data_IF_048462172519
#
_entry.id   IF_048462172519
#
_cell.length_a   1.000
_cell.length_b   1.000
_cell.length_c   1.000
_cell.angle_alpha   90.00
_cell.angle_beta   90.00
_cell.angle_gamma   90.00
#
_symmetry.space_group_name_H-M   'P 1'
#
loop_
_entity.id
_entity.type
_entity.pdbx_description
1 polymer ?
#
# COMPACT_ATOMS: atom_id res chain seq x y z
N UNK A 1 -25.63 30.34 30.28
CA UNK A 1 -24.09 29.90 29.49
C UNK A 1 -23.50 29.64 29.89
N UNK A 2 -23.00 28.38 29.95
CA UNK A 2 -21.93 27.46 30.81
C UNK A 2 -20.68 27.72 30.19
N UNK A 3 -19.29 27.97 30.40
CA UNK A 3 -18.25 28.35 30.44
C UNK A 3 -17.63 27.61 29.40
N UNK A 4 -17.83 26.24 29.11
CA UNK A 4 -18.42 25.17 27.73
C UNK A 4 -18.36 25.88 26.27
N UNK A 5 -20.06 25.96 26.38
CA UNK A 5 -20.80 26.55 25.66
C UNK A 5 -20.13 28.01 24.68
N UNK A 6 -19.61 28.62 25.45
CA UNK A 6 -19.16 30.16 24.71
C UNK A 6 -17.53 29.74 24.29
N UNK A 7 -17.13 28.53 24.84
CA UNK A 7 -15.42 28.05 24.25
C UNK A 7 -16.32 26.98 22.69
N UNK A 8 -16.62 26.67 22.62
CA UNK A 8 -17.18 25.50 21.75
C UNK A 8 -17.47 26.51 20.86
N UNK A 9 -18.32 27.75 20.83
CA UNK A 9 -18.62 28.26 19.61
C UNK A 9 -17.50 29.49 19.36
N UNK A 10 -16.50 29.52 20.39
CA UNK A 10 -15.25 30.88 19.92
C UNK A 10 -14.75 29.64 18.70
N UNK A 11 -14.29 28.34 19.21
CA UNK A 11 -13.77 27.46 18.43
C UNK A 11 -14.82 27.21 16.63
N UNK A 12 -15.73 27.15 16.74
CA UNK A 12 -16.54 26.97 15.22
C UNK A 12 -16.44 28.05 14.79
N UNK A 13 -16.09 29.56 15.43
CA UNK A 13 -15.99 30.57 14.29
C UNK A 13 -14.99 30.66 13.94
N UNK A 14 -13.75 30.16 14.93
CA UNK A 14 -12.47 30.15 14.26
C UNK A 14 -12.11 29.15 12.94
N UNK A 15 -13.08 28.27 13.05
CA UNK A 15 -12.33 27.01 12.30
C UNK A 15 -13.69 28.10 10.61
N UNK A 16 -14.52 28.66 11.03
CA UNK A 16 -15.50 29.41 10.18
C UNK A 16 -14.41 29.92 9.11
N UNK A 17 -13.87 31.01 10.00
CA UNK A 17 -12.54 31.84 9.64
C UNK A 17 -11.67 31.27 9.18
N UNK A 18 -10.79 30.14 9.28
CA UNK A 18 -10.18 29.48 8.17
C UNK A 18 -10.25 29.12 7.04
N UNK A 19 -11.93 28.69 7.00
CA UNK A 19 -12.36 27.84 5.76
C UNK A 19 -12.72 28.71 4.92
N UNK A 20 -13.15 30.10 5.49
CA UNK A 20 -13.41 31.17 4.60
C UNK A 20 -11.97 31.50 3.94
N UNK A 21 -10.92 31.90 4.37
CA UNK A 21 -9.81 31.87 4.03
C UNK A 21 -9.00 31.20 2.93
N UNK A 22 -8.91 30.02 3.62
CA UNK A 22 -8.24 29.38 3.04
C UNK A 22 -8.80 27.55 2.27
N UNK A 23 -10.05 28.21 1.98
CA UNK A 23 -11.08 26.98 1.71
C UNK A 23 -11.66 25.91 2.82
N UNK A 24 -12.90 25.28 2.12
CA UNK A 24 -13.51 24.21 2.87
C UNK A 24 -12.41 23.35 3.14
N UNK A 25 -12.53 22.32 4.23
CA UNK A 25 -11.49 21.37 4.39
C UNK A 25 -9.97 21.59 4.64
N UNK A 26 -9.87 22.69 4.53
CA UNK A 26 -8.57 23.53 5.50
C UNK A 26 -8.31 22.95 6.88
N UNK A 27 -8.90 23.12 7.67
CA UNK A 27 -9.44 22.54 8.87
C UNK A 27 -10.73 21.74 9.23
N UNK A 28 -10.44 20.76 9.76
CA UNK A 28 -11.05 20.02 10.41
C UNK A 28 -10.79 19.22 11.98
N UNK A 29 -12.04 19.16 12.95
CA UNK A 29 -11.55 18.39 13.59
C UNK A 29 -11.60 16.53 13.60
N UNK A 30 -10.36 16.56 14.50
CA UNK A 30 -10.34 14.85 14.56
C UNK A 30 -11.43 14.30 15.29
N UNK A 31 -12.42 13.17 14.93
CA UNK A 31 -13.12 12.42 15.56
C UNK A 31 -14.73 12.89 15.23
N UNK A 32 -15.21 14.07 13.89
CA UNK A 32 -16.01 14.12 13.32
C UNK A 32 -16.61 12.76 12.54
N UNK A 33 -17.33 12.26 12.36
CA UNK A 33 -17.52 11.33 11.66
C UNK A 33 -17.93 11.75 10.20
N UNK A 34 -16.39 11.52 9.35
CA UNK A 34 -15.99 12.07 7.90
C UNK A 34 -15.07 12.77 7.97
N UNK A 35 -14.46 12.70 9.07
CA UNK A 35 -12.88 13.00 9.18
C UNK A 35 -12.01 12.43 9.07
N UNK A 36 -11.67 11.85 7.95
CA UNK A 36 -10.86 11.43 7.21
C UNK A 36 -10.08 10.39 7.60
N UNK A 37 -10.41 9.11 7.84
CA UNK A 37 -9.73 7.75 7.42
C UNK A 37 -10.09 7.84 5.67
N UNK A 38 -9.02 8.36 4.91
CA UNK A 38 -9.54 8.19 3.95
C UNK A 38 -9.36 6.52 3.33
N UNK A 39 -10.69 6.39 2.72
CA UNK A 39 -10.93 4.95 2.38
C UNK A 39 -9.64 4.60 1.39
N UNK A 40 -8.49 4.16 2.13
CA UNK A 40 -7.14 3.42 1.51
C UNK A 40 -7.39 2.54 0.84
N UNK A 41 -7.67 2.41 -0.94
CA UNK A 41 -7.38 1.10 -1.31
C UNK A 41 -6.41 0.17 -1.10
N UNK A 42 -6.59 -1.14 -0.64
CA UNK A 42 -5.34 -1.83 0.26
C UNK A 42 -5.29 -3.30 -0.45
N UNK A 43 -4.08 -3.69 -0.82
CA UNK A 43 -4.26 -4.96 -1.49
C UNK A 43 -4.21 -6.02 0.28
N UNK A 44 -5.02 -7.30 0.81
CA UNK A 44 -4.90 -8.05 1.50
C UNK A 44 -3.69 -8.66 1.49
N UNK A 45 -3.03 -9.60 2.52
CA UNK A 45 -1.74 -9.42 2.46
C UNK A 45 -1.73 -11.32 2.37
N UNK A 46 -2.88 -11.91 2.36
CA UNK A 46 -3.15 -13.09 2.66
C UNK A 46 -3.39 -14.15 4.12
N UNK A 47 -3.21 -12.97 5.14
CA UNK A 47 -3.00 -13.33 6.39
C UNK A 47 -3.40 -12.24 7.18
N UNK A 48 -5.29 -13.26 7.30
CA UNK A 48 -5.94 -12.25 8.69
C UNK A 48 -5.81 -11.42 9.60
N UNK A 49 -4.76 -12.25 10.49
CA UNK A 49 -4.03 -11.51 11.82
C UNK A 49 -3.36 -10.76 11.41
N UNK A 50 -2.02 -10.56 10.22
CA UNK A 50 -1.55 -9.67 9.64
C UNK A 50 -2.33 -8.33 9.48
N UNK A 51 -3.52 -8.56 8.65
CA UNK A 51 -4.43 -7.42 7.91
C UNK A 51 -5.31 -6.57 9.44
N UNK A 52 -5.38 -7.68 10.11
CA UNK A 52 -5.93 -7.07 11.89
C UNK A 52 -5.31 -5.95 11.93
N UNK A 53 -3.61 -6.94 12.24
CA UNK A 53 -2.87 -5.92 12.59
C UNK A 53 -2.42 -4.90 12.28
N UNK A 54 -2.44 -4.61 10.97
CA UNK A 54 -2.32 -3.66 10.51
C UNK A 54 -3.11 -2.35 10.33
N UNK A 55 -4.34 -2.54 10.80
CA UNK A 55 -5.30 -1.95 11.09
C UNK A 55 -6.03 -1.31 9.80
N UNK A 56 -6.00 -1.27 8.71
CA UNK A 56 -6.43 -1.11 7.29
C UNK A 56 -6.64 -2.48 6.81
N UNK A 57 -6.52 -3.72 7.05
CA UNK A 57 -7.03 -4.72 6.19
C UNK A 57 -5.76 -5.55 5.13
N UNK A 58 -5.25 -4.67 4.95
CA UNK A 58 -4.01 -5.16 3.97
C UNK A 58 -2.69 -3.54 3.70
N UNK A 59 -2.15 -4.13 3.00
CA UNK A 59 -1.22 -2.83 2.68
C UNK A 59 -1.85 -1.96 1.61
N UNK A 60 -1.28 -0.53 1.81
CA UNK A 60 -1.69 0.18 1.15
C UNK A 60 -1.62 0.81 -0.22
N UNK A 61 -2.53 0.66 -1.56
CA UNK A 61 -2.03 0.94 -2.36
C UNK A 61 -1.50 2.66 -2.72
N UNK A 62 -0.46 2.38 -3.77
CA UNK A 62 0.11 3.00 -4.27
C UNK A 62 1.00 3.92 -3.08
N UNK A 63 1.06 2.51 -2.24
CA UNK A 63 2.62 3.24 -1.10
C UNK A 63 3.86 2.47 -1.32
N UNK A 64 4.63 2.26 -0.74
CA UNK A 64 6.13 1.71 -0.70
C UNK A 64 5.85 1.40 0.46
N UNK A 65 6.13 -0.18 1.02
CA UNK A 65 6.23 -0.74 2.02
C UNK A 65 7.13 -1.73 2.19
N UNK A 66 8.28 -1.60 3.07
CA UNK A 66 9.51 -2.03 3.37
C UNK A 66 9.04 -3.35 4.30
N UNK A 67 9.34 -5.03 4.20
CA UNK A 67 9.47 -6.46 4.94
C UNK A 67 10.59 -6.39 4.98
N UNK A 68 11.18 -6.72 6.05
CA UNK A 68 12.54 -6.61 6.83
C UNK A 68 12.46 -7.79 7.80
N UNK A 69 12.95 -8.57 8.03
CA UNK A 69 13.53 -9.87 9.00
C UNK A 69 14.91 -10.37 8.78
N UNK A 70 15.37 -11.71 9.65
CA UNK A 70 16.09 -12.63 9.41
C UNK A 70 15.97 -13.44 8.19
N UNK A 71 17.01 -13.88 7.25
CA UNK A 71 16.85 -14.88 6.38
C UNK A 71 15.72 -16.05 7.22
N UNK A 72 14.96 -16.54 5.87
CA UNK A 72 14.02 -17.68 5.93
C UNK A 72 12.57 -17.23 7.02
N UNK A 73 12.89 -15.66 7.24
CA UNK A 73 11.55 -15.34 7.98
C UNK A 73 10.20 -15.17 7.22
N UNK A 74 10.03 -15.51 6.12
CA UNK A 74 9.01 -15.93 5.12
C UNK A 74 9.01 -13.85 4.46
N UNK A 75 9.64 -13.51 4.14
CA UNK A 75 9.69 -12.05 3.09
C UNK A 75 9.04 -12.48 2.11
N UNK A 76 9.71 -13.64 1.56
CA UNK A 76 9.06 -13.49 -0.24
C UNK A 76 8.04 -14.39 0.03
N UNK A 77 7.52 -15.61 0.89
CA UNK A 77 6.36 -15.75 0.95
C UNK A 77 5.70 -14.83 1.20
N UNK A 78 5.41 -14.17 1.91
CA UNK A 78 4.19 -13.04 2.27
C UNK A 78 4.45 -11.92 0.84
N UNK A 79 5.29 -11.64 0.51
CA UNK A 79 5.39 -11.02 -0.96
C UNK A 79 4.83 -11.52 -2.14
N UNK A 80 4.97 -13.18 -2.01
CA UNK A 80 4.03 -13.59 -3.29
C UNK A 80 2.64 -13.88 -2.51
N UNK A 81 2.16 -13.84 -1.19
CA UNK A 81 0.56 -13.87 -1.03
C UNK A 81 0.41 -12.78 -1.54
N UNK A 82 0.81 -11.55 -1.20
CA UNK A 82 0.21 -9.91 -1.46
C UNK A 82 -0.06 -10.39 -3.02
N UNK A 83 0.76 -10.65 -3.76
CA UNK A 83 0.45 -10.75 -5.49
C UNK A 83 -0.22 -11.67 -5.61
N UNK A 84 -0.22 -12.69 -5.54
CA UNK A 84 -1.61 -13.69 -5.17
C UNK A 84 -2.98 -12.88 -4.87
N UNK A 85 -2.67 -12.61 -3.82
CA UNK A 85 -4.06 -11.18 -3.33
C UNK A 85 -4.29 -10.13 -4.28
N UNK A 86 -3.50 -9.31 -4.89
CA UNK A 86 -3.15 -8.69 -6.05
C UNK A 86 -4.17 -9.16 -7.47
N UNK A 87 -3.37 -9.96 -7.66
CA UNK A 87 -3.93 -10.68 -9.35
C UNK A 87 -5.52 -11.02 -8.76
N UNK A 88 -5.97 -11.72 -7.60
CA UNK A 88 -7.26 -11.87 -7.37
C UNK A 88 -8.19 -10.77 -7.69
N UNK A 89 -7.81 -9.26 -7.19
CA UNK A 89 -8.62 -8.33 -7.44
C UNK A 89 -8.64 -7.70 -9.15
N UNK A 90 -7.73 -8.67 -9.85
CA UNK A 90 -7.26 -8.33 -11.12
C UNK A 90 -6.32 -7.11 -11.54
N UNK A 91 -5.82 -7.11 -10.34
CA UNK A 91 -4.10 -5.74 -10.45
C UNK A 91 -3.43 -7.53 -11.36
N UNK A 92 -2.35 -6.31 -11.78
CA UNK A 92 -1.15 -6.41 -12.85
C UNK A 92 0.02 -6.93 -11.33
N UNK A 93 0.67 -7.44 -11.52
CA UNK A 93 1.95 -7.74 -11.06
C UNK A 93 3.02 -7.79 -10.89
N UNK A 94 4.24 -7.41 -10.58
CA UNK A 94 5.90 -7.60 -10.85
C UNK A 94 6.56 -7.80 -10.02
N UNK A 95 7.69 -8.61 -10.20
CA UNK A 95 8.15 -9.11 -9.28
C UNK A 95 10.43 -8.90 -9.59
N UNK A 96 10.77 -8.58 -8.55
CA UNK A 96 12.20 -8.09 -9.28
C UNK A 96 12.91 -8.67 -8.20
N UNK A 97 13.49 -9.90 -9.08
CA UNK A 97 14.20 -10.75 -8.09
C UNK A 97 15.68 -10.58 -8.78
N UNK A 98 16.36 -9.51 -7.76
CA UNK A 98 17.55 -9.40 -7.36
C UNK A 98 18.92 -10.79 -7.37
N UNK A 99 17.96 -11.85 -6.45
CA UNK A 99 18.85 -13.01 -5.76
C UNK A 99 18.47 -14.18 -6.51
N UNK A 100 17.78 -13.79 -7.95
CA UNK A 100 17.60 -14.85 -8.56
C UNK A 100 17.13 -16.24 -8.14
N UNK A 101 16.37 -16.38 -7.02
CA UNK A 101 15.71 -17.00 -6.18
C UNK A 101 14.50 -17.83 -6.07
N UNK A 102 13.46 -16.95 -7.20
CA UNK A 102 12.05 -17.40 -7.25
C UNK A 102 12.06 -18.63 -7.70
N UNK A 103 11.60 -19.37 -6.78
CA UNK A 103 10.95 -21.25 -6.66
C UNK A 103 9.66 -20.83 -7.84
N UNK A 104 8.91 -21.02 -9.03
CA UNK A 104 7.82 -20.56 -9.81
C UNK A 104 6.84 -21.79 -9.23
N UNK A 105 7.41 -23.05 -8.97
CA UNK A 105 6.84 -23.53 -8.11
C UNK A 105 5.54 -23.59 -7.02
N UNK A 106 6.33 -23.34 -6.06
CA UNK A 106 6.37 -22.59 -4.95
C UNK A 106 5.29 -21.46 -5.20
N UNK A 107 5.74 -19.95 -6.00
CA UNK A 107 4.82 -19.26 -6.32
C UNK A 107 3.43 -19.70 -6.38
N UNK A 108 3.08 -20.92 -7.84
CA UNK A 108 2.13 -21.22 -8.29
C UNK A 108 1.14 -22.15 -6.86
N UNK A 109 1.69 -22.87 -6.29
CA UNK A 109 1.07 -23.41 -4.93
C UNK A 109 0.79 -21.87 -3.36
N UNK A 110 1.43 -20.91 -3.72
CA UNK A 110 0.58 -19.83 -2.88
C UNK A 110 -0.26 -19.37 -3.64
N UNK A 111 -0.56 -19.54 -5.49
CA UNK A 111 -1.84 -19.47 -5.42
C UNK A 111 -1.73 -17.87 -6.62
N UNK A 112 -0.07 -18.20 -6.82
CA UNK A 112 0.51 -16.85 -7.78
C UNK A 112 0.20 -17.43 -9.50
N UNK A 113 -0.57 -16.34 -10.04
CA UNK A 113 -0.90 -16.66 -11.62
C UNK A 113 0.73 -16.54 -12.19
N UNK A 114 1.29 -17.12 -12.54
CA UNK A 114 2.57 -17.29 -12.83
C UNK A 114 2.51 -16.96 -14.46
N UNK A 115 1.67 -17.13 -15.21
CA UNK A 115 1.21 -16.65 -16.64
C UNK A 115 1.26 -15.32 -16.52
N UNK A 116 0.47 -14.56 -15.90
CA UNK A 116 0.08 -12.75 -16.17
C UNK A 116 1.27 -12.55 -14.64
N UNK A 117 2.38 -13.21 -14.44
CA UNK A 117 3.39 -12.51 -13.33
C UNK A 117 4.29 -11.85 -14.53
N UNK A 118 4.90 -10.37 -14.44
CA UNK A 118 6.04 -10.18 -14.95
C UNK A 118 6.99 -10.19 -13.95
N UNK A 119 8.36 -10.89 -14.36
CA UNK A 119 9.31 -11.15 -13.96
C UNK A 119 10.76 -10.39 -14.40
N UNK A 120 11.91 -9.75 -13.54
CA UNK A 120 12.85 -9.24 -14.00
C UNK A 120 13.55 -9.40 -12.58
N UNK A 121 15.22 -10.33 -13.76
CA UNK A 121 16.07 -10.56 -12.77
C UNK A 121 17.25 -9.48 -13.19
N UNK A 122 17.52 -8.83 -12.70
CA UNK A 122 18.68 -7.38 -12.88
C UNK A 122 20.15 -7.74 -12.16
N UNK A 123 21.03 -7.43 -12.72
CA UNK A 123 22.38 -7.65 -13.10
C UNK A 123 22.87 -6.87 -11.51
N UNK A 124 22.02 -5.66 -11.50
CA UNK A 124 22.98 -4.74 -10.49
C UNK A 124 21.35 -3.81 -9.58
N UNK A 125 21.61 -2.79 -8.28
CA UNK A 125 20.59 -2.24 -8.22
C UNK A 125 20.33 -1.41 -8.80
N UNK A 126 21.13 -1.04 -9.59
CA UNK A 126 20.41 0.85 -10.62
C UNK A 126 19.61 0.02 -11.41
N UNK A 127 19.84 -1.31 -12.18
CA UNK A 127 19.22 -1.79 -12.94
C UNK A 127 17.68 -2.30 -12.23
N UNK A 128 17.46 -2.93 -11.04
CA UNK A 128 16.31 -3.11 -10.83
C UNK A 128 15.45 -1.75 -10.46
N UNK A 129 15.87 -0.68 -9.92
CA UNK A 129 15.26 0.30 -9.70
C UNK A 129 14.85 1.39 -10.39
N UNK A 130 15.94 1.10 -11.55
CA UNK A 130 15.17 1.49 -13.29
C UNK A 130 13.76 1.04 -13.91
N UNK A 131 14.06 -0.96 -14.01
CA UNK A 131 13.13 -1.57 -13.84
C UNK A 131 11.67 -1.17 -13.37
N UNK A 132 11.80 -0.96 -11.83
CA UNK A 132 10.97 -1.09 -10.47
C UNK A 132 10.04 0.65 -11.47
N UNK A 133 11.06 1.62 -12.07
CA UNK A 133 10.47 2.89 -12.06
C UNK A 133 9.19 2.36 -13.14
N UNK A 134 10.06 2.41 -14.05
CA UNK A 134 9.30 2.05 -15.57
C UNK A 134 8.09 1.39 -15.19
N UNK A 135 8.52 0.38 -14.95
CA UNK A 135 7.05 -0.69 -14.97
C UNK A 135 5.95 0.19 -13.89
N UNK A 136 6.12 0.57 -12.60
CA UNK A 136 5.06 1.64 -11.99
C UNK A 136 4.94 3.14 -12.81
N UNK A 137 5.96 3.30 -13.56
CA UNK A 137 5.06 4.58 -14.23
C UNK A 137 3.95 3.97 -15.34
N UNK A 138 4.47 2.81 -16.20
CA UNK A 138 3.51 2.54 -17.25
C UNK A 138 2.09 1.62 -16.63
N UNK A 139 2.09 1.28 -15.61
CA UNK A 139 0.94 1.10 -14.78
C UNK A 139 -0.02 1.82 -13.85
N UNK A 140 0.51 2.77 -13.70
CA UNK A 140 -0.14 4.10 -13.12
C UNK A 140 -1.15 4.65 -14.17
N UNK A 141 -0.91 4.69 -15.18
CA UNK A 141 -1.41 4.96 -16.31
C UNK A 141 -2.63 3.98 -16.71
N UNK A 142 -2.82 2.85 -16.14
CA UNK A 142 -4.01 1.85 -17.05
C UNK A 142 -4.42 1.03 -15.41
N UNK A 143 -3.63 0.76 -14.90
CA UNK A 143 -4.64 0.11 -13.37
C UNK A 143 -3.15 0.15 -12.78
N UNK A 144 -3.09 0.81 -10.95
CA UNK A 144 -2.55 0.62 -10.17
C UNK A 144 -1.54 -0.82 -10.20
N UNK A 145 -0.62 -0.85 -10.10
CA UNK A 145 0.10 -2.44 -10.07
C UNK A 145 0.93 -2.68 -8.62
N UNK A 146 1.17 -3.46 -7.89
CA UNK A 146 2.02 -4.23 -6.76
C UNK A 146 3.05 -3.72 -7.13
N UNK A 147 4.11 -3.54 -6.77
CA UNK A 147 5.37 -3.94 -7.26
C UNK A 147 5.96 -4.66 -5.85
N UNK A 148 6.58 -5.61 -6.05
CA UNK A 148 7.19 -6.21 -4.74
C UNK A 148 8.33 -6.73 -5.16
N UNK A 149 9.86 -5.65 -4.40
CA UNK A 149 11.01 -6.12 -4.37
C UNK A 149 11.09 -6.85 -2.88
N UNK A 150 12.16 -7.64 -3.25
CA UNK A 150 13.11 -7.80 -2.24
C UNK A 150 14.81 -7.63 -2.52
N UNK A 151 14.72 -7.38 -0.54
CA UNK A 151 16.15 -6.80 -0.65
C UNK A 151 17.00 -7.38 0.29
N UNK A 152 17.56 -8.18 1.05
CA UNK A 152 18.36 -8.64 1.36
C UNK A 152 18.65 -8.59 2.62
#
# INVERSE_FOLDING_TARGET
MTKDQNKEKAIDMAVSQIEKQFGKGSIMRLGEEGALVPDVPVIPTGSISLDIALGLGGIPRGRVAEIFGPESSGKTTLALHIIAESQKQGGNAAFIDAEHALDVTYARKLGVKTDELLISQPDNGEQALEIADTAANSCARTRPLSLARYSP
#
